data_IF_981861219813
#
_entry.id   IF_981861219813
#
_cell.length_a   1.000
_cell.length_b   1.000
_cell.length_c   1.000
_cell.angle_alpha   90.00
_cell.angle_beta   90.00
_cell.angle_gamma   90.00
#
_symmetry.space_group_name_H-M   'P 1'
#
loop_
_entity.id
_entity.type
_entity.pdbx_description
1 polymer ?
#
# COMPACT_ATOMS: atom_id res chain seq x y z
N UNK A 1 -6.72 -7.01 2.15
CA UNK A 1 -5.62 -7.17 3.29
C UNK A 1 -5.81 -5.11 3.50
N UNK A 2 -6.23 -5.23 5.03
CA UNK A 2 -6.04 -3.89 6.05
C UNK A 2 -4.56 -3.84 5.97
N UNK A 3 -4.06 -2.79 6.14
CA UNK A 3 -2.59 -2.02 6.31
C UNK A 3 -2.88 -0.62 7.01
N UNK A 4 -2.14 -0.78 8.45
CA UNK A 4 -2.95 0.25 9.22
C UNK A 4 -2.00 0.90 9.83
N UNK A 5 -1.73 2.36 9.66
CA UNK A 5 -0.33 3.29 9.76
C UNK A 5 -0.61 3.45 11.77
N UNK A 6 -0.21 2.63 12.93
CA UNK A 6 -0.41 2.80 14.13
C UNK A 6 0.90 3.65 14.58
N UNK A 7 1.98 4.53 13.73
CA UNK A 7 2.82 4.94 14.51
C UNK A 7 2.14 6.57 14.95
N UNK A 8 3.42 7.18 14.93
CA UNK A 8 3.13 8.87 14.87
C UNK A 8 3.56 9.51 13.68
N UNK A 9 4.00 9.00 12.83
CA UNK A 9 5.07 9.75 11.68
C UNK A 9 3.97 9.47 10.23
N UNK A 10 4.19 9.97 9.62
CA UNK A 10 3.66 9.65 7.80
C UNK A 10 4.10 8.61 7.67
N UNK A 11 3.76 7.34 6.64
CA UNK A 11 4.36 6.16 6.27
C UNK A 11 3.59 5.71 5.17
N UNK A 12 4.95 5.37 4.42
CA UNK A 12 4.45 5.25 3.17
C UNK A 12 4.32 3.74 2.52
N UNK A 13 3.64 3.85 1.55
CA UNK A 13 3.03 2.35 1.28
C UNK A 13 2.68 2.06 -0.37
N UNK A 14 3.94 1.01 -0.37
CA UNK A 14 4.50 1.05 -1.79
C UNK A 14 3.51 -0.48 -2.82
N UNK A 15 2.91 -0.05 -3.61
CA UNK A 15 2.52 -1.64 -4.55
C UNK A 15 3.19 -1.78 -5.21
N UNK A 16 3.64 -2.93 -4.87
CA UNK A 16 4.96 -4.08 -5.64
C UNK A 16 3.65 -5.02 -6.75
N UNK A 17 4.00 -4.95 -7.82
CA UNK A 17 5.33 -4.23 -8.64
C UNK A 17 5.18 -3.31 -9.51
N UNK A 18 3.59 -2.74 -9.22
CA UNK A 18 3.32 -1.73 -9.93
C UNK A 18 3.90 0.18 -9.41
N UNK A 19 4.98 -0.60 -8.39
CA UNK A 19 5.53 1.29 -8.30
C UNK A 19 4.72 2.44 -7.89
N UNK A 20 3.11 1.58 -7.60
CA UNK A 20 2.29 2.73 -6.94
C UNK A 20 3.07 3.42 -5.71
N UNK A 21 2.64 4.38 -5.48
CA UNK A 21 2.96 4.38 -3.97
C UNK A 21 1.68 5.76 -3.07
N UNK A 22 1.32 5.47 -1.74
CA UNK A 22 0.17 5.84 -0.95
C UNK A 22 1.11 6.53 0.05
N UNK A 23 0.12 7.09 1.09
CA UNK A 23 0.58 7.74 2.14
C UNK A 23 -0.25 7.84 3.39
N UNK A 24 -0.15 7.16 4.23
CA UNK A 24 -0.83 7.24 5.42
C UNK A 24 -0.71 7.77 6.31
N UNK A 25 -1.30 8.53 7.15
CA UNK A 25 -1.35 9.70 8.26
C UNK A 25 -1.42 8.59 9.59
N UNK A 26 -1.11 9.32 10.64
CA UNK A 26 -1.08 8.10 11.98
C UNK A 26 -2.60 8.05 12.23
N UNK A 27 -2.57 6.72 12.44
CA UNK A 27 -4.09 6.13 12.80
C UNK A 27 -5.20 5.38 11.25
N UNK A 28 -4.99 6.42 9.91
CA UNK A 28 -5.10 5.59 8.54
C UNK A 28 -5.23 4.30 8.29
N UNK A 29 -5.90 3.73 7.75
CA UNK A 29 -5.91 2.49 7.20
C UNK A 29 -6.03 2.55 5.59
N UNK A 30 -5.17 1.46 5.29
CA UNK A 30 -5.76 1.58 3.07
C UNK A 30 -5.91 0.04 3.17
N UNK A 31 -6.60 -0.36 2.38
CA UNK A 31 -7.31 -2.01 2.30
C UNK A 31 -6.61 -2.17 0.62
N UNK A 32 -5.15 -3.20 0.79
CA UNK A 32 -5.30 -3.43 -0.55
C UNK A 32 -5.27 -4.82 -1.26
N UNK A 33 -6.02 -4.65 -2.32
CA UNK A 33 -6.50 -5.95 -2.98
C UNK A 33 -5.83 -6.58 -3.82
N UNK A 34 -5.69 -7.70 -3.79
CA UNK A 34 -5.04 -8.84 -5.07
C UNK A 34 -6.10 -9.05 -5.80
N UNK A 35 -5.76 -9.42 -7.02
CA UNK A 35 -6.59 -9.73 -7.89
C UNK A 35 -5.95 -10.67 -8.95
N UNK A 36 -6.63 -12.02 -9.29
CA UNK A 36 -6.74 -12.81 -10.13
C UNK A 36 -5.78 -14.31 -9.54
N UNK A 37 -5.01 -15.17 -9.91
CA UNK A 37 -4.43 -16.01 -9.25
C UNK A 37 -3.27 -15.62 -8.90
N UNK A 38 -2.90 -16.58 -7.26
CA UNK A 38 -1.66 -16.16 -6.64
C UNK A 38 -0.83 -17.59 -6.64
N UNK A 39 -1.33 -18.44 -7.42
CA UNK A 39 -0.78 -20.15 -7.55
C UNK A 39 -0.85 -20.39 -6.47
N UNK A 40 -0.07 -21.80 -5.46
CA UNK A 40 0.31 -22.22 -4.29
C UNK A 40 0.53 -21.00 -3.29
N UNK A 41 0.87 -20.19 -3.83
CA UNK A 41 1.95 -18.97 -2.68
C UNK A 41 0.97 -18.42 -1.42
N UNK A 42 1.12 -17.30 -1.45
CA UNK A 42 0.06 -16.45 -0.46
C UNK A 42 -0.05 -14.99 -1.63
N UNK A 43 -1.36 -14.11 -1.29
CA UNK A 43 -1.74 -13.29 -2.08
C UNK A 43 -0.65 -12.00 -2.34
N UNK A 44 0.08 -11.73 -1.22
CA UNK A 44 1.09 -11.26 -0.48
C UNK A 44 1.94 -11.04 0.38
N UNK A 45 3.36 -10.42 -0.27
CA UNK A 45 5.19 -10.50 0.46
C UNK A 45 5.07 -8.91 1.05
N UNK A 46 5.32 -9.10 1.98
CA UNK A 46 5.13 -7.37 3.06
C UNK A 46 6.47 -7.69 3.32
N UNK A 47 7.20 -6.00 3.15
CA UNK A 47 8.30 -5.80 3.86
C UNK A 47 7.93 -4.44 5.18
N UNK A 48 8.76 -4.05 5.44
CA UNK A 48 8.44 -2.70 6.56
C UNK A 48 9.78 -1.90 6.93
N UNK A 49 9.54 -0.87 6.73
CA UNK A 49 10.56 -0.19 7.35
C UNK A 49 10.14 0.81 9.11
N UNK A 50 10.25 1.61 9.64
CA UNK A 50 9.87 2.91 10.59
C UNK A 50 8.89 3.91 9.47
N UNK A 51 9.14 4.41 8.40
CA UNK A 51 8.70 4.87 7.23
C UNK A 51 8.01 4.47 6.64
N UNK A 52 8.13 3.39 6.13
CA UNK A 52 7.27 2.91 5.19
C UNK A 52 7.06 1.02 4.88
N UNK A 53 5.96 0.91 4.20
CA UNK A 53 5.45 -0.74 4.14
C UNK A 53 5.75 -0.71 2.73
N UNK A 54 6.07 -1.91 1.91
CA UNK A 54 6.45 -2.16 1.01
C UNK A 54 5.10 -3.32 0.34
N UNK A 55 4.06 -3.84 -0.09
CA UNK A 55 3.11 -4.71 -0.18
C UNK A 55 3.19 -5.40 -1.77
N UNK A 56 3.68 -6.47 -1.72
CA UNK A 56 4.07 -7.19 -3.11
C UNK A 56 2.83 -7.90 -3.61
N UNK A 57 1.77 -7.33 -4.30
CA UNK A 57 1.11 -8.76 -4.55
C UNK A 57 1.83 -9.80 -5.72
N UNK A 58 1.85 -10.88 -5.48
CA UNK A 58 1.84 -12.24 -5.99
C UNK A 58 0.96 -12.45 -7.27
N UNK A 59 0.01 -11.67 -7.46
CA UNK A 59 -0.96 -12.28 -8.40
C UNK A 59 -0.44 -11.25 -9.77
N UNK A 60 -1.20 -11.04 -10.58
CA UNK A 60 -1.32 -9.96 -12.05
C UNK A 60 -1.28 -8.73 -11.74
N UNK A 61 -2.63 -8.50 -10.51
CA UNK A 61 -2.72 -7.03 -10.20
C UNK A 61 -3.19 -6.68 -8.71
N UNK A 62 -2.89 -5.69 -8.55
CA UNK A 62 -3.43 -5.22 -6.86
C UNK A 62 -4.46 -3.66 -7.12
N UNK A 63 -5.37 -3.36 -6.23
CA UNK A 63 -5.50 -2.11 -6.03
C UNK A 63 -4.73 -1.62 -4.43
N UNK A 64 -5.28 0.09 -4.58
CA UNK A 64 -5.25 0.51 -2.56
C UNK A 64 -6.53 0.95 -2.76
N UNK A 65 -7.43 0.94 -1.64
CA UNK A 65 -8.57 1.60 -1.32
C UNK A 65 -8.41 2.27 0.39
N UNK A 66 -9.40 3.39 0.39
CA UNK A 66 -9.64 3.79 1.88
C UNK A 66 -10.51 2.45 2.49
N UNK A 67 -11.12 2.97 3.78
CA UNK A 67 -11.62 1.98 4.47
C UNK A 67 -13.20 1.86 3.82
N UNK A 68 -13.61 2.81 3.42
CA UNK A 68 -15.00 3.03 3.04
C UNK A 68 -15.10 2.38 1.59
N UNK A 69 -13.77 1.75 0.89
CA UNK A 69 -13.51 1.12 -0.33
C UNK A 69 -13.83 1.74 -1.41
N UNK A 70 -12.90 3.60 -1.03
CA UNK A 70 -12.78 4.45 -2.70
C UNK A 70 -11.21 3.79 -2.98
N UNK A 71 -11.59 3.74 -4.62
CA UNK A 71 -9.85 3.58 -4.93
C UNK A 71 -9.74 4.68 -4.82
N UNK A 72 -8.13 4.77 -4.07
CA UNK A 72 -6.83 5.41 -4.37
C UNK A 72 -6.08 5.52 -5.39
N UNK A 73 -5.55 6.65 -5.85
CA UNK A 73 -4.75 7.26 -6.90
C UNK A 73 -3.47 6.92 -6.23
N UNK A 74 -2.53 6.96 -7.25
CA UNK A 74 -0.67 6.93 -7.31
C UNK A 74 -0.82 7.97 -6.48
N UNK A 75 0.51 8.49 -5.69
CA UNK A 75 0.54 9.68 -4.93
C UNK A 75 -0.76 10.26 -4.10
N UNK A 76 -1.60 9.22 -3.45
CA UNK A 76 -2.50 9.54 -2.54
C UNK A 76 -1.44 10.03 -1.22
N UNK A 77 -1.73 11.80 -1.35
CA UNK A 77 -1.14 12.07 -0.13
C UNK A 77 0.32 12.45 0.10
N UNK A 78 1.09 12.35 -1.04
CA UNK A 78 2.21 12.23 -1.38
C UNK A 78 2.74 13.42 -0.58
N UNK A 79 3.64 13.95 0.12
CA UNK A 79 4.46 15.02 0.78
C UNK A 79 4.51 15.82 -0.60
N UNK A 80 4.82 17.23 -0.39
CA UNK A 80 5.56 17.95 -1.56
C UNK A 80 6.99 17.89 -1.86
N UNK A 81 7.52 17.24 -2.74
CA UNK A 81 9.14 17.04 -3.27
C UNK A 81 10.03 15.85 -2.69
N UNK A 82 8.64 14.83 -2.50
CA UNK A 82 8.57 13.44 -2.33
C UNK A 82 8.49 12.92 -3.66
N UNK A 83 9.75 11.95 -4.06
CA UNK A 83 9.36 11.33 -4.89
C UNK A 83 9.21 9.96 -4.96
N UNK A 84 8.47 9.15 -5.76
CA UNK A 84 8.21 7.79 -5.75
C UNK A 84 9.86 7.21 -5.39
N UNK A 85 9.87 6.48 -4.22
CA UNK A 85 11.41 5.51 -4.52
C UNK A 85 11.65 4.72 -5.43
#
# INVERSE_FOLDING_TARGET
MPVTNRGEGLVELTLEPLGEDYWMRPGETFIVTSYGDYGPGHPFEVQYWPDSVSVWCTSWFGTVSDDEGNQLSSGYQRPDGAYPR
#
